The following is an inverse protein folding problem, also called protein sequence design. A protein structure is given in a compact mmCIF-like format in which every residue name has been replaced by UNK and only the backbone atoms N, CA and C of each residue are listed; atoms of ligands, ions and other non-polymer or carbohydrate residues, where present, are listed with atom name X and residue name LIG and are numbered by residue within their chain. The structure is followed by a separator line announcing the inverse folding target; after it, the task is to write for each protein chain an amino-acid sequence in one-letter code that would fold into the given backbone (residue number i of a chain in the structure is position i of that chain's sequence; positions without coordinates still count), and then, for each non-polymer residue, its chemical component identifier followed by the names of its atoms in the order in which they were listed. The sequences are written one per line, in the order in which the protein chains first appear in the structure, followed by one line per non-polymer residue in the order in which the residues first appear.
data_IF_922679176996
#
_entry.id   IF_922679176996
#
_cell.length_a   1.000
_cell.length_b   1.000
_cell.length_c   1.000
_cell.angle_alpha   90.00
_cell.angle_beta   90.00
_cell.angle_gamma   90.00
#
_symmetry.space_group_name_H-M   'P 1'
#
loop_
_entity.id
_entity.type
_entity.pdbx_description
1 polymer ?
#
# COMPACT_ATOMS: atom_id res chain seq x y z
N UNK A 1 -5.87 27.64 -13.06
CA UNK A 1 -7.07 27.19 -12.91
C UNK A 1 -6.65 27.36 -11.23
N UNK A 2 -7.83 27.46 -10.99
CA UNK A 2 -7.86 27.67 -8.97
C UNK A 2 -7.96 25.77 -8.51
N UNK A 3 -7.95 25.94 -7.02
CA UNK A 3 -7.37 24.32 -6.78
C UNK A 3 -8.67 23.08 -6.81
N UNK A 4 -10.05 24.12 -6.90
CA UNK A 4 -11.09 23.33 -6.71
C UNK A 4 -11.19 22.73 -8.50
N UNK A 5 -10.72 23.21 -9.70
CA UNK A 5 -10.82 23.26 -10.89
C UNK A 5 -10.08 22.33 -11.08
N UNK A 6 -8.16 22.39 -10.25
CA UNK A 6 -7.42 21.09 -10.79
C UNK A 6 -8.32 19.83 -9.81
N UNK A 7 -8.65 19.79 -8.61
CA UNK A 7 -9.35 19.08 -7.75
C UNK A 7 -10.43 18.00 -9.00
N UNK A 8 -10.89 18.94 -9.70
CA UNK A 8 -12.14 18.18 -10.52
C UNK A 8 -12.21 17.66 -11.80
N UNK A 9 -10.82 18.59 -12.84
CA UNK A 9 -9.87 17.97 -13.39
C UNK A 9 -9.43 16.22 -13.20
N UNK A 10 -8.73 16.22 -11.68
CA UNK A 10 -8.02 15.12 -11.46
C UNK A 10 -8.42 14.23 -11.20
N UNK A 11 -10.06 14.37 -10.37
CA UNK A 11 -11.09 13.09 -10.49
C UNK A 11 -11.67 12.99 -11.75
N UNK A 12 -11.52 13.53 -12.47
CA UNK A 12 -12.30 13.20 -13.89
C UNK A 12 -11.01 12.20 -14.63
N UNK A 13 -9.72 12.54 -14.32
CA UNK A 13 -9.16 12.14 -15.35
C UNK A 13 -8.54 10.30 -14.94
N UNK A 14 -9.23 9.71 -13.16
CA UNK A 14 -9.04 9.56 -12.67
C UNK A 14 -10.13 7.95 -12.88
N UNK A 15 -11.40 8.72 -13.48
CA UNK A 15 -12.45 7.92 -13.81
C UNK A 15 -11.82 7.18 -15.63
N UNK A 16 -11.67 8.56 -15.70
CA UNK A 16 -10.95 7.77 -17.72
C UNK A 16 -9.81 7.46 -16.91
N UNK A 17 -9.13 6.73 -16.04
CA UNK A 17 -7.93 5.38 -15.85
C UNK A 17 -6.49 6.53 -16.35
N UNK A 18 -6.38 8.13 -16.83
CA UNK A 18 -5.62 8.51 -16.90
C UNK A 18 -4.40 9.10 -15.55
N UNK A 19 -3.77 7.92 -15.01
CA UNK A 19 -3.20 8.28 -13.66
C UNK A 19 -2.07 8.79 -13.93
N UNK A 20 -1.37 9.22 -14.69
CA UNK A 20 -0.27 10.13 -14.37
C UNK A 20 -0.73 11.26 -14.61
N UNK A 21 -1.86 12.33 -15.49
CA UNK A 21 -2.53 13.63 -15.74
C UNK A 21 -2.77 13.12 -14.50
N UNK A 22 -3.98 12.43 -14.12
CA UNK A 22 -3.89 12.85 -12.83
C UNK A 22 -3.36 13.20 -11.31
N UNK A 23 -2.41 12.15 -11.29
CA UNK A 23 -1.30 12.19 -10.41
C UNK A 23 -0.69 13.48 -10.45
N UNK A 24 -0.23 14.36 -10.99
CA UNK A 24 0.29 15.48 -11.44
C UNK A 24 -0.62 16.44 -10.70
N UNK A 25 -1.97 16.74 -11.11
CA UNK A 25 -2.89 17.56 -10.81
C UNK A 25 -2.33 17.16 -9.68
N UNK A 26 -3.00 16.13 -8.57
CA UNK A 26 -3.35 15.72 -7.13
C UNK A 26 -2.10 15.97 -6.68
N UNK A 27 -0.19 16.13 -7.03
CA UNK A 27 0.46 16.40 -6.62
C UNK A 27 0.41 17.97 -6.18
N UNK A 28 0.19 18.89 -7.25
CA UNK A 28 -0.12 20.16 -7.49
C UNK A 28 -0.74 20.47 -6.16
N UNK A 29 -1.92 19.68 -6.38
CA UNK A 29 -3.38 20.30 -4.88
C UNK A 29 -2.51 19.97 -3.68
N UNK A 30 -1.90 19.10 -3.35
CA UNK A 30 -0.87 18.54 -2.35
C UNK A 30 -0.28 19.43 -1.93
N UNK A 31 0.95 20.10 -2.43
CA UNK A 31 1.76 20.89 -2.25
C UNK A 31 1.64 21.88 -2.13
N UNK A 32 0.18 22.34 -2.82
CA UNK A 32 0.15 23.75 -2.55
C UNK A 32 -0.81 24.12 -0.77
N UNK A 33 -1.59 22.99 -0.93
CA UNK A 33 -2.99 23.10 -0.07
C UNK A 33 -2.31 22.08 1.42
N UNK A 34 -1.47 21.74 0.80
CA UNK A 34 -1.16 20.89 2.37
C UNK A 34 -2.68 19.80 2.30
N UNK A 35 -3.67 19.25 1.02
CA UNK A 35 -4.36 18.36 1.49
C UNK A 35 -4.13 17.05 1.43
N UNK A 36 -4.70 16.25 2.16
CA UNK A 36 -4.12 14.92 2.81
C UNK A 36 -5.00 14.10 1.24
N UNK A 37 -6.20 14.90 1.04
CA UNK A 37 -6.68 13.84 0.21
C UNK A 37 -5.90 13.86 -1.11
N UNK A 38 -5.84 15.07 -1.89
CA UNK A 38 -4.94 14.83 -2.83
C UNK A 38 -4.07 14.15 -2.56
N UNK A 39 -2.66 14.30 -1.32
CA UNK A 39 -1.62 13.24 -1.62
C UNK A 39 -2.40 12.00 -1.52
N UNK A 40 -3.29 11.24 -1.09
CA UNK A 40 -3.45 10.09 -0.88
C UNK A 40 -3.66 9.59 -2.10
N UNK A 41 -4.40 10.21 -3.09
CA UNK A 41 -4.83 10.24 -4.66
C UNK A 41 -3.77 9.81 -5.26
N UNK A 42 -2.46 11.12 -5.42
CA UNK A 42 -1.50 10.69 -5.91
C UNK A 42 -0.60 9.49 -5.61
N UNK A 43 -0.76 8.98 -4.20
CA UNK A 43 -0.30 7.82 -4.30
C UNK A 43 -0.74 6.61 -4.97
N UNK A 44 -2.15 6.81 -4.99
CA UNK A 44 -2.47 5.66 -5.59
C UNK A 44 -2.31 6.16 -7.33
N UNK A 45 -2.00 6.77 -7.90
CA UNK A 45 -1.89 7.10 -8.85
C UNK A 45 -0.59 6.91 -9.16
N UNK A 46 0.32 6.63 -8.41
CA UNK A 46 1.69 6.42 -8.58
C UNK A 46 1.93 4.94 -8.50
N UNK A 47 0.80 4.08 -8.10
CA UNK A 47 0.79 2.36 -7.66
C UNK A 47 0.21 2.08 -8.63
N UNK A 48 -1.16 2.66 -9.19
CA UNK A 48 -1.48 2.22 -10.68
C UNK A 48 -0.57 2.86 -11.86
N UNK A 49 0.33 3.58 -11.84
CA UNK A 49 1.57 3.76 -13.02
C UNK A 49 2.50 2.97 -13.01
N UNK A 50 2.52 1.61 -11.79
CA UNK A 50 3.33 1.03 -11.94
C UNK A 50 5.03 1.36 -10.84
N UNK A 51 4.69 2.42 -10.04
CA UNK A 51 5.57 2.85 -9.69
C UNK A 51 5.27 2.54 -8.01
N UNK A 52 5.23 1.94 -7.38
CA UNK A 52 5.05 1.19 -6.27
C UNK A 52 5.60 1.59 -5.15
N UNK A 53 7.09 1.49 -5.72
CA UNK A 53 8.48 2.33 -4.66
C UNK A 53 8.35 3.45 -4.94
N UNK A 54 8.20 4.30 -5.94
CA UNK A 54 7.98 6.02 -5.60
C UNK A 54 6.74 6.43 -4.45
N UNK A 55 5.18 5.63 -4.76
CA UNK A 55 3.96 5.49 -3.68
C UNK A 55 4.96 5.08 -2.22
N UNK A 56 5.92 4.20 -2.29
CA UNK A 56 6.12 4.13 -0.84
C UNK A 56 7.16 5.44 0.04
N UNK A 57 7.85 5.88 -1.35
CA UNK A 57 8.91 7.48 -1.33
C UNK A 57 8.13 8.28 -0.39
N UNK A 58 7.01 8.90 -1.21
CA UNK A 58 6.48 9.68 -1.35
C UNK A 58 5.28 9.84 -0.22
N UNK A 59 4.30 8.10 0.10
CA UNK A 59 3.68 7.60 1.16
C UNK A 59 4.31 8.11 2.63
N UNK A 60 5.43 7.92 2.81
CA UNK A 60 6.29 7.93 4.21
C UNK A 60 6.21 9.31 4.59
N UNK A 61 6.82 10.20 3.56
CA UNK A 61 6.51 12.06 3.60
C UNK A 61 5.01 12.25 4.12
N UNK A 62 3.63 12.08 3.22
CA UNK A 62 2.13 12.48 3.62
C UNK A 62 2.51 11.77 5.00
N UNK A 63 2.62 10.50 5.23
CA UNK A 63 2.35 9.68 6.36
C UNK A 63 2.89 10.51 8.18
N UNK A 64 3.99 11.46 7.55
CA UNK A 64 4.74 11.80 8.61
C UNK A 64 4.06 13.63 8.57
N UNK A 65 3.56 13.78 7.10
CA UNK A 65 2.69 15.30 7.18
C UNK A 65 1.32 15.41 7.68
N UNK A 66 0.54 14.13 7.29
CA UNK A 66 -0.59 13.91 7.85
C UNK A 66 -0.55 12.60 8.63
N UNK A 67 -0.38 12.80 10.09
CA UNK A 67 -0.28 11.64 10.87
C UNK A 67 -1.97 10.92 11.34
N UNK A 68 -1.67 9.61 11.36
CA UNK A 68 -2.93 9.49 11.72
C UNK A 68 -4.40 9.04 10.22
N UNK A 69 -3.96 10.11 9.16
CA UNK A 69 -5.00 9.71 8.22
C UNK A 69 -4.94 8.15 7.34
N UNK A 70 -5.84 7.97 7.50
CA UNK A 70 -6.23 6.53 7.02
C UNK A 70 -6.41 6.20 5.39
N UNK A 71 -6.90 6.75 4.75
CA UNK A 71 -6.07 7.17 2.98
C UNK A 71 -4.85 7.04 2.70
N UNK A 72 -3.49 7.64 3.41
CA UNK A 72 -2.16 7.62 3.48
C UNK A 72 -1.99 6.02 3.76
N UNK A 73 -2.46 6.17 4.91
CA UNK A 73 -1.74 4.75 5.47
C UNK A 73 -2.50 3.56 4.58
N UNK A 74 -3.24 3.78 4.36
CA UNK A 74 -4.26 2.68 3.38
C UNK A 74 -3.28 2.63 1.88
N UNK A 75 -3.17 3.67 1.47
CA UNK A 75 -2.52 3.30 -0.08
C UNK A 75 -0.76 3.15 0.46
N UNK A 76 -0.22 3.16 1.75
CA UNK A 76 1.18 3.07 2.14
C UNK A 76 1.27 1.33 1.90
N UNK A 77 0.15 0.61 2.86
CA UNK A 77 0.02 -0.29 3.04
C UNK A 77 -0.12 -1.30 1.72
N UNK A 78 -1.14 -0.71 0.56
CA UNK A 78 -1.05 -1.45 -0.58
C UNK A 78 0.39 -1.17 -1.37
N UNK A 79 1.07 0.37 -1.28
CA UNK A 79 2.13 0.54 -2.13
C UNK A 79 3.22 -0.47 -1.65
N UNK A 80 3.75 -0.83 -0.51
CA UNK A 80 4.27 -2.09 0.21
C UNK A 80 3.73 -3.34 -0.20
N UNK A 81 2.58 -3.49 -0.37
CA UNK A 81 2.36 -4.83 -1.15
C UNK A 81 2.62 -5.29 -2.48
N UNK A 82 2.60 -3.68 -3.40
CA UNK A 82 2.32 -3.90 -4.91
C UNK A 82 4.12 -4.21 -5.22
N UNK A 83 4.78 -3.79 -4.39
CA UNK A 83 6.36 -3.55 -4.18
C UNK A 83 7.44 -4.48 -3.93
N UNK A 84 6.55 -5.45 -2.66
CA UNK A 84 7.68 -6.43 -2.17
C UNK A 84 6.90 -7.46 -2.01
N UNK A 85 5.78 -7.88 -1.60
CA UNK A 85 4.70 -9.03 -1.80
C UNK A 85 4.52 -9.35 -2.83
N UNK A 86 3.58 -8.59 -3.88
CA UNK A 86 3.29 -8.99 -4.90
C UNK A 86 3.87 -9.84 -6.11
N UNK A 87 5.21 -9.69 -6.36
CA UNK A 87 6.27 -9.84 -7.28
C UNK A 87 6.70 -11.06 -6.85
N UNK A 88 7.14 -11.77 -8.59
CA UNK A 88 7.09 -12.87 -7.99
C UNK A 88 8.89 -13.20 -7.21
N UNK A 89 9.57 -12.49 -7.56
CA UNK A 89 10.95 -12.04 -7.35
C UNK A 89 11.13 -12.06 -6.12
N UNK A 90 10.12 -11.13 -5.15
CA UNK A 90 10.35 -11.10 -4.12
C UNK A 90 10.08 -12.56 -2.96
N UNK A 91 9.83 -13.11 -3.64
CA UNK A 91 9.84 -14.85 -3.20
C UNK A 91 10.66 -15.72 -3.23
N UNK A 92 11.98 -14.90 -3.92
CA UNK A 92 13.26 -16.18 -3.65
C UNK A 92 13.78 -15.90 -2.63
N UNK A 93 13.62 -14.93 -1.47
CA UNK A 93 14.13 -14.45 -0.30
C UNK A 93 13.40 -14.24 0.44
N UNK A 94 12.64 -15.54 1.09
CA UNK A 94 11.87 -15.70 2.62
C UNK A 94 11.90 -14.73 3.67
N UNK A 95 13.16 -14.50 3.75
CA UNK A 95 13.67 -13.47 5.00
C UNK A 95 13.43 -12.06 4.73
N UNK A 96 13.92 -12.12 3.12
CA UNK A 96 13.66 -10.74 2.86
C UNK A 96 11.67 -10.16 2.55
N UNK A 97 11.16 -10.78 2.27
CA UNK A 97 9.69 -11.06 1.94
C UNK A 97 8.88 -10.75 3.53
N UNK A 98 9.79 -11.91 4.57
CA UNK A 98 8.71 -11.90 6.10
C UNK A 98 9.34 -10.35 6.18
N UNK A 99 10.53 -9.52 6.38
CA UNK A 99 10.44 -7.99 6.94
C UNK A 99 9.61 -7.11 6.17
N UNK A 100 9.62 -7.52 5.04
CA UNK A 100 8.37 -6.64 4.50
C UNK A 100 7.01 -6.75 4.66
N UNK A 101 6.39 -8.53 4.90
CA UNK A 101 5.04 -8.21 5.41
C UNK A 101 4.94 -7.82 6.87
N UNK A 102 6.05 -7.79 7.63
CA UNK A 102 6.24 -6.84 8.98
C UNK A 102 6.07 -5.43 8.77
N UNK A 103 6.84 -4.82 7.77
CA UNK A 103 5.98 -3.41 7.80
C UNK A 103 4.74 -3.40 7.71
N UNK A 104 3.95 -4.19 6.67
CA UNK A 104 2.79 -3.91 6.14
C UNK A 104 1.80 -4.16 7.41
N UNK A 105 1.78 -5.15 7.87
CA UNK A 105 1.66 -5.87 9.14
C UNK A 105 1.40 -4.38 10.19
N UNK A 106 2.87 -3.52 10.58
CA UNK A 106 2.93 -2.75 11.23
C UNK A 106 2.21 -1.36 11.21
N UNK A 107 1.35 -0.96 10.07
CA UNK A 107 0.25 -0.08 9.61
C UNK A 107 -0.70 -0.45 9.78
N UNK A 108 -1.24 -2.06 10.58
CA UNK A 108 -2.53 -2.24 11.38
C UNK A 108 -3.25 -2.10 9.52
N UNK A 109 -2.75 -2.66 8.84
CA UNK A 109 -3.78 -3.33 7.40
C UNK A 109 -5.23 -3.55 7.79
N UNK A 110 -6.08 -3.31 6.86
CA UNK A 110 -7.32 -3.98 6.83
C UNK A 110 -7.06 -4.95 6.51
N UNK A 111 -8.50 -6.33 6.36
CA UNK A 111 -8.47 -7.47 6.14
C UNK A 111 -7.93 -8.18 5.24
N UNK A 112 -8.09 -7.81 3.91
CA UNK A 112 -8.24 -8.13 2.32
C UNK A 112 -5.83 -8.02 2.88
N UNK A 113 -5.81 -6.81 2.58
CA UNK A 113 -3.89 -6.61 2.28
C UNK A 113 -3.32 -7.52 3.32
N UNK A 114 -3.81 -7.86 4.39
CA UNK A 114 -3.43 -8.50 6.00
C UNK A 114 -3.47 -9.83 5.19
N UNK A 115 -4.34 -10.62 4.88
CA UNK A 115 -4.38 -11.98 4.24
C UNK A 115 -3.89 -12.03 3.05
N UNK A 116 -3.87 -11.22 2.05
CA UNK A 116 -2.93 -11.46 1.11
C UNK A 116 -1.34 -11.48 1.57
N UNK A 117 -1.01 -10.79 2.08
CA UNK A 117 0.47 -10.68 2.65
C UNK A 117 0.63 -11.50 3.46
N UNK A 118 -0.03 -12.62 4.33
CA UNK A 118 0.15 -13.56 5.25
C UNK A 118 0.03 -14.50 4.56
N UNK A 119 -0.49 -14.44 3.35
CA UNK A 119 -0.97 -16.20 2.62
C UNK A 119 0.66 -15.99 1.61
N UNK A 120 1.04 -14.77 1.22
CA UNK A 120 2.56 -14.69 0.67
C UNK A 120 3.42 -15.43 1.77
N UNK A 121 3.71 -14.79 2.69
CA UNK A 121 4.76 -15.66 3.54
C UNK A 121 4.49 -17.09 3.63
N UNK A 122 3.46 -17.23 4.22
CA UNK A 122 2.88 -19.03 4.15
C UNK A 122 3.08 -19.63 2.95
N UNK A 123 2.77 -19.60 2.09
CA UNK A 123 3.09 -19.79 0.53
C UNK A 123 4.39 -20.01 0.12
N UNK A 124 5.70 -19.22 0.33
CA UNK A 124 7.20 -19.42 0.20
C UNK A 124 7.41 -20.02 1.33
N UNK A 125 7.14 -20.08 2.92
CA UNK A 125 7.73 -20.68 3.66
C UNK A 125 7.32 -22.28 3.43
N UNK A 126 6.34 -22.81 3.11
CA UNK A 126 6.43 -24.03 2.43
C UNK A 126 6.66 -24.85 1.77
N UNK A 127 6.77 -23.62 0.41
CA UNK A 127 7.81 -23.90 -0.47
C UNK A 127 9.15 -24.75 -0.08
N UNK A 128 9.57 -24.04 0.85
CA UNK A 128 11.23 -23.97 1.43
C UNK A 128 10.93 -24.62 2.39
N UNK A 129 9.89 -25.72 2.89
CA UNK A 129 9.83 -26.22 4.09
C UNK A 129 10.12 -25.83 5.21
N UNK A 130 9.94 -24.80 5.61
CA UNK A 130 9.56 -23.86 6.82
C UNK A 130 8.71 -23.52 7.72
N UNK A 131 8.69 -25.16 8.37
CA UNK A 131 7.10 -25.32 9.13
C UNK A 131 7.52 -24.22 10.45
N UNK A 132 8.26 -24.18 10.90
CA UNK A 132 8.33 -23.44 11.79
C UNK A 132 7.37 -22.04 11.67
N UNK A 133 7.84 -21.21 11.05
CA UNK A 133 7.47 -20.16 9.89
C UNK A 133 5.70 -20.01 9.71
N UNK A 134 5.93 -21.51 8.85
CA UNK A 134 4.09 -21.40 8.46
C UNK A 134 3.91 -21.44 10.21
N UNK A 135 3.69 -22.08 10.91
CA UNK A 135 2.56 -22.33 11.98
C UNK A 135 2.76 -21.29 12.80
N UNK A 136 3.96 -20.27 12.66
CA UNK A 136 3.70 -18.67 13.22
C UNK A 136 3.08 -17.49 12.81
N UNK A 137 3.06 -18.10 11.08
CA UNK A 137 2.50 -17.28 10.44
C UNK A 137 0.78 -17.74 10.07
N UNK A 138 0.40 -18.94 10.47
CA UNK A 138 -0.64 -19.12 10.75
C UNK A 138 -1.72 -18.64 12.00
N UNK A 139 -0.85 -18.75 13.09
CA UNK A 139 -1.43 -18.11 14.03
C UNK A 139 -1.90 -16.48 13.54
N UNK A 140 -1.21 -15.88 12.47
CA UNK A 140 -1.36 -14.66 12.55
C UNK A 140 -2.79 -14.44 11.69
N UNK A 141 -3.33 -15.48 11.30
CA UNK A 141 -4.65 -15.60 10.17
C UNK A 141 -5.79 -15.90 11.67
N UNK A 142 -5.56 -16.87 12.12
CA UNK A 142 -6.19 -17.36 13.05
C UNK A 142 -7.14 -16.40 14.10
N UNK A 143 -6.39 -15.42 14.34
CA UNK A 143 -6.91 -14.14 14.57
C UNK A 143 -7.54 -13.33 14.06
N UNK A 144 -7.19 -13.45 13.01
CA UNK A 144 -7.98 -12.64 11.82
C UNK A 144 -9.66 -13.21 11.77
N UNK A 145 -9.58 -14.82 11.85
CA UNK A 145 -10.91 -15.64 11.77
C UNK A 145 -11.40 -15.57 13.22
N UNK A 146 -10.75 -15.20 14.03
CA UNK A 146 -11.97 -15.69 15.86
C UNK A 146 -12.12 -13.80 15.99
N UNK A 147 -12.36 -12.95 15.47
CA UNK A 147 -11.93 -11.72 15.35
C UNK A 147 -13.70 -11.29 14.57
N UNK A 148 -13.93 -12.37 13.46
CA UNK A 148 -15.36 -11.86 12.92
C UNK A 148 -16.48 -12.92 13.44
N UNK A 149 -16.42 -12.67 14.83
CA UNK A 149 -17.72 -13.36 15.55
C UNK A 149 -18.23 -12.35 16.68
#
# INVERSE_FOLDING_TARGET
MNQNELMNTANELLKQQQWKEAGTLFRQVWENENNAYAASRYLYCLRKCGYPSWSIKQGNKAFNQFPGNKYIKNELVWAYYDDAIKPEESKEDLYQLIESAKIILSLQPDILPKELTVFAVIKVAKQKEKWDIVLEWCNIINCIISGRR
#
